data_IF_542505997688
#
_entry.id   IF_542505997688
#
_cell.length_a   1.000
_cell.length_b   1.000
_cell.length_c   1.000
_cell.angle_alpha   90.00
_cell.angle_beta   90.00
_cell.angle_gamma   90.00
#
_symmetry.space_group_name_H-M   'P 1'
#
loop_
_entity.id
_entity.type
_entity.pdbx_description
1 polymer ?
#
# COMPACT_ATOMS: atom_id res chain seq x y z
N UNK A 1 -8.37 24.39 -4.38
CA UNK A 1 -7.99 23.07 -3.71
C UNK A 1 -9.10 22.19 -4.07
N UNK A 2 -8.43 20.61 -4.29
CA UNK A 2 -9.21 19.69 -4.75
C UNK A 2 -8.86 18.56 -4.74
N UNK A 3 -9.91 17.38 -5.08
CA UNK A 3 -9.55 15.90 -5.15
C UNK A 3 -9.80 15.50 -6.30
N UNK A 4 -9.35 15.33 -6.95
CA UNK A 4 -9.28 14.56 -8.49
C UNK A 4 -9.18 13.47 -8.82
N UNK A 5 -10.30 12.74 -9.48
CA UNK A 5 -10.15 11.24 -9.89
C UNK A 5 -9.47 11.34 -11.00
N UNK A 6 -8.28 10.16 -11.70
CA UNK A 6 -7.44 10.10 -12.61
C UNK A 6 -7.29 8.65 -13.09
N UNK A 7 -7.35 8.52 -14.13
CA UNK A 7 -7.08 6.87 -14.69
C UNK A 7 -6.11 6.96 -15.94
N UNK A 8 -5.56 5.92 -16.14
CA UNK A 8 -4.86 6.26 -17.33
C UNK A 8 -4.96 5.97 -18.70
N UNK A 9 -4.78 6.65 -19.26
CA UNK A 9 -5.19 7.05 -21.00
C UNK A 9 -5.05 6.62 -22.03
N UNK A 10 -4.15 5.13 -21.57
CA UNK A 10 -3.91 4.36 -22.38
C UNK A 10 -3.79 2.40 -22.22
N UNK A 11 -4.27 2.03 -23.08
CA UNK A 11 -3.78 0.31 -22.92
C UNK A 11 -3.08 0.05 -22.48
N UNK A 12 -2.79 -0.37 -21.30
CA UNK A 12 -1.39 -0.63 -20.66
C UNK A 12 -1.24 -2.85 -19.77
N UNK A 13 -2.22 -3.62 -20.96
CA UNK A 13 -3.03 -4.26 -20.25
C UNK A 13 -4.29 -5.01 -19.52
N UNK A 14 -4.52 -5.92 -19.12
CA UNK A 14 -5.73 -6.51 -18.99
C UNK A 14 -6.19 -5.61 -17.13
N UNK A 15 -5.52 -4.68 -16.55
CA UNK A 15 -5.90 -3.97 -15.18
C UNK A 15 -6.24 -2.88 -15.94
N UNK A 16 -5.85 -2.35 -16.71
CA UNK A 16 -5.91 -1.16 -17.42
C UNK A 16 -7.38 -0.26 -17.13
N UNK A 17 -8.37 -0.78 -16.84
CA UNK A 17 -9.15 0.30 -16.72
C UNK A 17 -9.15 0.18 -14.86
N UNK A 18 -8.35 -0.76 -14.24
CA UNK A 18 -8.08 -0.80 -12.77
C UNK A 18 -6.61 0.64 -12.63
N UNK A 19 -6.04 0.76 -13.14
CA UNK A 19 -5.06 1.38 -12.84
C UNK A 19 -5.36 2.93 -12.76
N UNK A 20 -5.78 3.63 -11.70
CA UNK A 20 -5.96 4.62 -11.46
C UNK A 20 -5.23 5.59 -10.55
N UNK A 21 -5.72 7.03 -9.95
CA UNK A 21 -4.55 7.68 -9.25
C UNK A 21 -5.60 8.43 -8.97
N UNK A 22 -4.78 9.33 -7.67
CA UNK A 22 -5.47 10.62 -7.27
C UNK A 22 -4.79 11.94 -7.76
N UNK A 23 -5.04 12.98 -7.62
CA UNK A 23 -4.19 14.44 -7.97
C UNK A 23 -5.16 15.35 -6.79
N UNK A 24 -4.13 15.16 -5.67
CA UNK A 24 -4.80 16.41 -4.46
C UNK A 24 -4.32 17.54 -4.34
N UNK A 25 -4.90 18.60 -5.07
CA UNK A 25 -4.70 19.93 -5.28
C UNK A 25 -4.72 21.16 -3.78
N UNK A 26 -3.45 21.02 -3.38
CA UNK A 26 -3.49 21.81 -1.83
C UNK A 26 -2.93 23.37 -2.16
N UNK A 27 -3.50 24.51 -0.97
CA UNK A 27 -2.67 25.66 -0.84
C UNK A 27 -1.60 25.11 -0.86
N UNK A 28 -0.35 26.29 -0.99
CA UNK A 28 1.14 25.91 -1.13
C UNK A 28 1.49 26.26 0.10
N UNK A 29 1.00 26.31 0.93
CA UNK A 29 1.56 26.28 2.71
C UNK A 29 1.11 24.49 3.05
N UNK A 30 0.43 24.05 2.60
CA UNK A 30 -0.34 22.92 3.30
C UNK A 30 0.53 22.14 2.19
N UNK A 31 0.58 22.36 0.76
CA UNK A 31 1.31 20.99 -0.14
C UNK A 31 3.22 20.94 0.71
N UNK A 32 3.57 22.62 1.08
CA UNK A 32 5.01 22.68 1.65
C UNK A 32 4.99 21.66 2.92
N UNK A 33 4.04 21.89 3.96
CA UNK A 33 3.79 21.09 4.60
C UNK A 33 3.54 19.43 5.09
N UNK A 34 2.98 19.11 4.09
CA UNK A 34 2.94 17.46 3.64
C UNK A 34 4.15 17.14 3.24
N UNK A 35 4.82 18.02 2.19
CA UNK A 35 6.08 17.53 1.51
C UNK A 35 6.68 16.78 2.65
N UNK A 36 7.38 18.21 4.05
CA UNK A 36 8.12 17.97 4.75
C UNK A 36 7.72 16.68 5.31
N UNK A 37 6.65 16.40 6.21
CA UNK A 37 6.34 15.05 6.58
C UNK A 37 6.18 13.70 5.95
N UNK A 38 6.19 14.23 4.81
CA UNK A 38 6.92 13.11 3.68
C UNK A 38 7.82 12.37 3.75
N UNK A 39 9.14 13.48 3.97
CA UNK A 39 10.48 13.33 3.78
C UNK A 39 10.94 12.51 5.01
N UNK A 40 9.77 12.52 6.11
CA UNK A 40 10.25 12.30 7.30
C UNK A 40 10.01 10.16 7.78
N UNK A 41 10.74 9.47 7.94
CA UNK A 41 10.79 8.20 8.40
C UNK A 41 9.04 7.94 8.84
N UNK A 42 8.36 6.21 8.72
CA UNK A 42 7.42 6.04 9.13
C UNK A 42 7.86 5.80 10.65
N UNK A 43 6.40 6.08 11.50
CA UNK A 43 6.81 5.97 13.12
C UNK A 43 6.86 4.75 13.30
N UNK A 44 7.83 4.40 14.19
CA UNK A 44 8.01 2.82 14.62
C UNK A 44 7.44 2.65 16.18
N UNK A 45 6.77 1.49 15.90
CA UNK A 45 5.90 0.71 17.10
C UNK A 45 6.26 -0.38 17.99
N UNK A 46 5.99 -0.33 18.86
CA UNK A 46 6.38 -1.05 20.03
C UNK A 46 5.57 -2.51 20.39
N UNK A 47 4.63 -2.32 19.29
CA UNK A 47 3.75 -3.53 19.72
C UNK A 47 3.93 -4.34 18.98
N UNK A 48 3.84 -5.79 19.65
CA UNK A 48 4.44 -7.09 18.92
C UNK A 48 4.06 -7.12 17.76
N UNK A 49 2.79 -7.40 17.31
CA UNK A 49 2.25 -7.88 16.45
C UNK A 49 3.04 -6.95 15.24
N UNK A 50 3.06 -5.66 15.22
CA UNK A 50 3.32 -4.71 14.50
C UNK A 50 5.03 -5.19 13.81
N UNK A 51 5.59 -5.38 15.37
CA UNK A 51 7.05 -6.41 15.22
C UNK A 51 7.38 -7.08 14.50
N UNK A 52 6.38 -8.41 14.74
CA UNK A 52 6.06 -9.48 14.00
C UNK A 52 5.84 -8.98 12.52
N UNK A 53 5.12 -8.28 11.96
CA UNK A 53 5.03 -7.90 11.12
C UNK A 53 6.27 -7.48 10.01
N UNK A 54 6.83 -6.22 10.56
CA UNK A 54 7.90 -5.72 9.91
C UNK A 54 9.01 -7.09 9.83
N UNK A 55 9.52 -7.89 10.64
CA UNK A 55 10.28 -8.94 10.66
C UNK A 55 9.65 -10.26 9.17
N UNK A 56 8.76 -10.51 9.34
CA UNK A 56 7.69 -11.60 8.32
C UNK A 56 7.72 -10.40 6.85
N UNK A 57 7.27 -8.85 6.98
CA UNK A 57 7.47 -7.84 5.56
C UNK A 57 9.51 -8.49 4.87
N UNK A 58 10.16 -8.04 6.23
CA UNK A 58 11.92 -8.40 5.77
C UNK A 58 12.28 -9.85 5.22
N UNK A 59 11.79 -10.90 6.25
CA UNK A 59 11.83 -12.17 5.40
C UNK A 59 11.01 -12.96 4.63
N UNK A 60 9.98 -12.53 4.06
CA UNK A 60 8.97 -12.99 2.96
C UNK A 60 9.08 -12.33 1.32
N UNK A 61 10.89 -11.39 1.27
CA UNK A 61 11.17 -10.91 0.26
C UNK A 61 10.23 -9.84 -0.34
N UNK A 62 8.91 -9.02 0.50
CA UNK A 62 8.71 -8.01 0.30
C UNK A 62 9.49 -6.63 0.49
N UNK A 63 10.91 -6.55 1.06
CA UNK A 63 12.14 -5.41 0.39
C UNK A 63 12.20 -5.87 -0.37
N UNK A 64 12.41 -6.91 -1.49
CA UNK A 64 13.18 -6.87 -2.72
C UNK A 64 12.26 -6.09 -3.92
N UNK A 65 10.79 -5.49 -3.85
CA UNK A 65 10.07 -5.05 -4.47
C UNK A 65 9.91 -3.62 -3.93
N UNK A 66 9.43 -3.62 -2.85
CA UNK A 66 9.14 -2.02 -1.93
C UNK A 66 10.09 -1.82 -1.16
N UNK A 67 9.88 -0.38 -0.86
CA UNK A 67 10.90 0.87 0.25
C UNK A 67 9.81 0.58 1.36
N UNK A 68 10.23 1.06 2.32
CA UNK A 68 9.89 1.64 3.66
C UNK A 68 10.67 2.58 4.16
N UNK A 69 10.76 3.35 3.26
CA UNK A 69 12.13 4.56 3.22
C UNK A 69 11.56 5.66 2.78
N UNK A 70 11.45 6.66 2.90
CA UNK A 70 11.24 8.17 2.02
C UNK A 70 12.31 8.40 0.91
N UNK A 71 13.22 8.31 1.42
CA UNK A 71 14.71 8.33 0.18
C UNK A 71 14.35 7.24 -0.94
N UNK A 72 13.46 6.55 -0.99
CA UNK A 72 13.59 5.15 -2.00
C UNK A 72 12.24 5.06 -2.49
N UNK A 73 11.92 5.24 -3.98
CA UNK A 73 10.55 5.00 -4.67
C UNK A 73 10.10 3.49 -4.48
N UNK A 74 11.01 2.87 -4.15
CA UNK A 74 11.03 1.40 -4.47
C UNK A 74 11.50 0.68 -5.28
N UNK A 75 11.90 -0.41 -5.93
CA UNK A 75 12.40 -1.37 -7.61
C UNK A 75 11.56 -1.47 -7.97
N UNK A 76 10.55 -2.51 -7.29
CA UNK A 76 9.30 -2.77 -8.26
C UNK A 76 8.01 -2.28 -8.12
N UNK A 77 7.68 -2.51 -6.65
CA UNK A 77 6.88 -1.90 -6.65
C UNK A 77 6.79 -0.87 -5.45
N UNK A 78 5.46 -0.13 -5.14
CA UNK A 78 5.60 1.34 -4.22
C UNK A 78 6.68 1.38 -3.71
N UNK A 79 7.14 2.44 -2.95
CA UNK A 79 7.28 2.89 -1.80
C UNK A 79 5.98 2.80 -0.51
N UNK A 80 6.29 2.06 0.55
CA UNK A 80 4.83 2.24 1.42
C UNK A 80 5.27 2.78 2.73
N UNK A 81 6.42 3.69 2.78
CA UNK A 81 6.28 4.39 4.17
C UNK A 81 5.61 4.63 4.80
N UNK A 82 4.54 5.55 4.08
CA UNK A 82 3.46 5.94 4.38
C UNK A 82 2.10 6.06 3.70
N UNK A 83 2.05 4.27 3.78
CA UNK A 83 0.75 3.65 3.08
C UNK A 83 -0.30 3.60 3.44
N UNK A 84 -0.24 3.67 5.33
CA UNK A 84 -1.91 4.04 5.45
C UNK A 84 -2.31 5.18 5.92
N UNK A 85 -1.63 5.96 4.84
CA UNK A 85 -1.76 7.55 5.05
C UNK A 85 -2.84 7.83 3.68
N UNK A 86 -2.77 6.76 2.32
CA UNK A 86 -3.30 6.75 1.11
C UNK A 86 -4.87 6.69 1.37
N UNK A 87 -5.36 7.78 0.44
CA UNK A 87 -6.45 7.37 0.22
C UNK A 87 -6.82 5.98 -0.55
N UNK A 88 -6.22 5.42 -0.93
CA UNK A 88 -6.61 4.70 -2.30
C UNK A 88 -5.61 3.30 -1.91
N UNK A 89 -5.94 2.74 -2.45
CA UNK A 89 -4.95 0.85 -2.76
C UNK A 89 -4.90 0.68 -4.08
N UNK A 90 -3.76 -0.14 -4.22
CA UNK A 90 -3.93 -1.05 -5.18
C UNK A 90 -3.93 -0.55 -6.88
N UNK A 91 -2.96 0.51 -6.76
CA UNK A 91 -3.75 1.89 -8.06
C UNK A 91 -5.22 2.29 -8.23
N UNK A 92 -5.93 2.63 -6.96
CA UNK A 92 -6.87 3.11 -6.86
C UNK A 92 -8.29 2.19 -7.17
N UNK A 93 -7.86 0.74 -7.03
CA UNK A 93 -8.93 0.02 -6.48
C UNK A 93 -10.06 -0.23 -5.41
N UNK A 94 -8.89 -0.13 -3.92
CA UNK A 94 -9.62 -0.08 -2.65
C UNK A 94 -9.91 1.69 -2.70
N UNK A 95 -10.56 1.92 -1.60
CA UNK A 95 -11.24 3.44 -1.47
C UNK A 95 -10.61 3.30 0.10
N UNK A 96 -9.80 3.81 0.83
CA UNK A 96 -9.51 4.05 2.50
C UNK A 96 -10.41 5.51 2.43
N UNK A 97 -10.97 6.47 2.25
CA UNK A 97 -11.85 7.03 3.37
C UNK A 97 -13.29 6.51 3.26
N UNK A 98 -13.54 7.31 4.10
CA UNK A 98 -15.49 7.23 5.14
C UNK A 98 -16.38 7.96 4.19
N UNK A 99 -17.74 8.00 4.88
CA UNK A 99 -18.34 8.81 4.54
C UNK A 99 -18.05 10.77 4.41
N UNK A 100 -17.34 10.87 5.33
CA UNK A 100 -16.76 12.30 5.17
C UNK A 100 -15.63 12.36 4.94
N UNK A 101 -14.75 11.39 3.75
CA UNK A 101 -14.14 12.01 3.06
C UNK A 101 -12.44 11.54 3.63
N UNK A 102 -12.73 11.14 5.06
CA UNK A 102 -11.40 11.02 5.61
C UNK A 102 -10.96 9.82 6.00
N UNK A 103 -9.53 8.83 5.53
CA UNK A 103 -8.80 8.13 5.42
C UNK A 103 -9.24 7.40 6.91
N UNK A 104 -10.01 6.05 6.93
CA UNK A 104 -10.48 5.35 7.77
C UNK A 104 -9.37 3.99 7.90
N UNK A 105 -8.62 4.22 8.96
CA UNK A 105 -8.16 2.95 9.91
C UNK A 105 -8.70 1.78 9.55
N UNK A 106 -9.52 1.56 9.53
CA UNK A 106 -10.59 0.10 9.34
C UNK A 106 -10.58 -0.09 7.67
N UNK A 107 -10.90 0.77 7.26
CA UNK A 107 -11.15 0.69 5.49
C UNK A 107 -9.57 0.31 5.16
N UNK A 108 -8.59 1.11 6.04
CA UNK A 108 -7.31 0.77 5.37
C UNK A 108 -6.97 -1.01 5.68
N UNK A 109 -6.82 -1.31 6.79
CA UNK A 109 -6.97 -2.63 7.22
C UNK A 109 -7.23 -3.34 6.43
N UNK A 110 -8.32 -3.66 6.35
CA UNK A 110 -9.83 -4.30 5.56
C UNK A 110 -9.19 -4.60 4.14
N UNK A 111 -8.69 -3.39 3.62
CA UNK A 111 -7.86 -3.15 2.12
C UNK A 111 -6.77 -3.81 1.86
N UNK A 112 -5.79 -3.30 2.71
CA UNK A 112 -4.56 -4.67 3.10
C UNK A 112 -4.74 -5.25 3.16
N UNK A 113 -5.64 -6.44 3.68
CA UNK A 113 -5.82 -7.73 4.15
C UNK A 113 -6.47 -8.14 2.71
N UNK A 114 -6.87 -7.90 2.16
CA UNK A 114 -7.93 -8.07 0.70
C UNK A 114 -6.82 -8.60 -0.47
N UNK A 115 -6.19 -7.35 -0.39
CA UNK A 115 -5.41 -7.48 -1.52
C UNK A 115 -3.77 -8.02 -0.80
N UNK A 116 -3.71 -8.53 0.17
CA UNK A 116 -2.54 -9.53 0.85
C UNK A 116 -3.03 -11.09 0.55
N UNK A 117 -4.13 -11.39 0.62
CA UNK A 117 -5.10 -12.84 0.76
C UNK A 117 -4.99 -13.06 -1.00
N UNK A 118 -5.42 -11.71 -1.89
CA UNK A 118 -5.96 -12.56 -2.90
C UNK A 118 -5.36 -11.47 -4.22
N UNK A 119 -4.34 -10.51 -4.49
CA UNK A 119 -3.84 -9.68 -5.21
C UNK A 119 -4.46 -9.87 -6.52
N UNK A 120 -4.71 -10.97 -7.28
CA UNK A 120 -5.32 -11.12 -9.08
C UNK A 120 -6.30 -11.44 -9.04
N UNK A 121 -7.15 -11.87 -7.74
CA UNK A 121 -8.61 -11.00 -7.78
C UNK A 121 -9.02 -9.98 -7.62
N UNK A 122 -8.44 -9.40 -6.85
CA UNK A 122 -7.99 -7.70 -6.33
C UNK A 122 -8.32 -6.55 -8.46
N UNK A 123 -6.96 -6.97 -8.71
CA UNK A 123 -6.32 -6.57 -9.87
C UNK A 123 -5.49 -7.61 -10.82
N UNK A 124 -6.17 -8.09 -11.46
CA UNK A 124 -6.07 -9.21 -12.16
C UNK A 124 -4.66 -8.75 -13.15
N UNK A 125 -3.53 -9.75 -13.58
CA UNK A 125 -2.51 -9.42 -13.96
C UNK A 125 -1.39 -8.44 -13.51
N UNK A 126 -1.87 -8.43 -11.84
CA UNK A 126 -0.82 -7.29 -11.13
C UNK A 126 0.36 -7.94 -11.35
N UNK A 127 1.49 -7.39 -11.20
CA UNK A 127 3.41 -8.01 -10.92
C UNK A 127 3.16 -8.56 -9.50
N UNK A 128 2.77 -8.31 -8.51
CA UNK A 128 3.05 -8.43 -7.26
C UNK A 128 2.32 -10.10 -6.95
N UNK A 129 0.99 -10.08 -7.37
CA UNK A 129 0.35 -11.43 -7.50
C UNK A 129 1.06 -12.59 -8.62
N UNK A 130 1.50 -12.26 -9.60
CA UNK A 130 2.10 -12.81 -10.88
C UNK A 130 3.80 -13.27 -10.70
N UNK A 131 4.11 -12.80 -9.77
CA UNK A 131 5.92 -12.79 -9.08
C UNK A 131 6.45 -13.18 -7.86
N UNK A 132 5.53 -12.49 -6.96
CA UNK A 132 6.35 -12.46 -5.48
C UNK A 132 6.02 -14.10 -5.34
N UNK A 133 7.01 -14.50 -4.64
CA UNK A 133 7.08 -16.13 -3.95
C UNK A 133 5.73 -16.26 -3.18
N UNK A 134 5.42 -15.31 -2.35
CA UNK A 134 4.15 -15.49 -1.72
C UNK A 134 2.90 -15.91 -2.14
N UNK A 135 3.13 -15.73 -3.35
CA UNK A 135 2.02 -16.27 -4.42
C UNK A 135 1.80 -17.18 -5.11
N UNK A 136 3.59 -17.84 -5.64
CA UNK A 136 3.87 -18.28 -7.23
C UNK A 136 4.45 -19.87 -6.58
N UNK A 137 4.40 -19.85 -5.01
CA UNK A 137 5.74 -20.66 -4.69
C UNK A 137 4.71 -21.56 -2.93
N UNK A 138 3.87 -22.32 -3.21
CA UNK A 138 3.47 -23.18 -2.06
C UNK A 138 3.73 -23.02 -0.86
N UNK A 139 4.75 -23.28 -0.72
CA UNK A 139 6.20 -23.41 0.51
C UNK A 139 6.12 -22.19 1.18
N UNK A 140 6.05 -20.82 0.13
CA UNK A 140 6.48 -19.87 1.10
C UNK A 140 4.99 -19.06 1.06
N UNK A 141 3.85 -19.88 1.11
CA UNK A 141 2.51 -18.70 0.85
C UNK A 141 2.48 -18.29 2.74
N UNK A 142 1.77 -17.16 2.28
CA UNK A 142 1.28 -16.61 3.75
C UNK A 142 0.31 -17.25 4.70
N UNK A 143 0.71 -17.02 6.06
CA UNK A 143 0.03 -18.00 6.54
C UNK A 143 -1.24 -16.81 6.95
N UNK A 144 -2.64 -17.17 8.05
CA UNK A 144 -3.48 -16.51 8.13
C UNK A 144 -2.56 -15.39 9.25
N UNK A 145 -1.87 -15.91 10.44
CA UNK A 145 -1.23 -15.25 11.14
C UNK A 145 -0.18 -14.35 10.56
N UNK A 146 0.97 -15.00 9.30
CA UNK A 146 1.23 -13.80 9.21
C UNK A 146 0.67 -12.11 8.26
N UNK A 147 -0.47 -12.80 7.43
CA UNK A 147 -1.60 -11.60 6.76
C UNK A 147 -1.90 -11.11 8.02
N UNK A 148 -2.14 -11.36 9.34
CA UNK A 148 -2.77 -10.41 10.01
C UNK A 148 -1.28 -9.35 10.79
N UNK A 149 -0.36 -10.12 10.56
CA UNK A 149 0.78 -9.37 11.48
C UNK A 149 1.31 -8.29 10.12
N UNK A 150 1.65 -8.56 9.06
CA UNK A 150 1.57 -7.86 7.71
C UNK A 150 0.67 -6.63 7.75
N UNK A 151 -0.08 -6.89 8.02
CA UNK A 151 -1.48 -5.70 8.23
C UNK A 151 -1.82 -4.88 9.03
N UNK A 152 -1.39 -5.51 10.75
CA UNK A 152 -0.94 -4.59 11.64
C UNK A 152 0.35 -3.76 11.43
N UNK A 153 1.57 -4.48 10.89
CA UNK A 153 2.65 -3.68 10.66
C UNK A 153 2.12 -2.28 9.40
N UNK A 154 1.98 -3.06 8.08
CA UNK A 154 1.35 -1.88 6.85
C UNK A 154 0.79 -0.82 7.57
N UNK A 155 -0.24 -1.09 8.54
CA UNK A 155 -1.23 -0.21 8.95
C UNK A 155 -0.59 1.04 9.91
N UNK A 156 0.34 0.95 10.61
CA UNK A 156 1.46 1.42 11.33
C UNK A 156 2.05 2.55 10.39
N UNK A 157 2.19 2.16 9.17
CA UNK A 157 3.10 2.86 8.44
C UNK A 157 2.15 4.56 8.02
N UNK A 158 2.42 5.14 8.77
CA UNK A 158 1.48 7.01 8.51
C UNK A 158 2.80 8.01 8.36
#
# INVERSE_FOLDING_TARGET
PGYLYAQCAEFCGVAHALMRFRVIAEPREDFDAWLLAQAEPAKESADPLIAAGKQIFQQSGCTGCHATDPSSSGRIGPNLTHVASRSTLAGGVFENRDEFDKVNPSLVQANLREWLEDPLNAKPGNIMGMQAAVYTDTNKALSEPDISALVAYLSSLK
#
